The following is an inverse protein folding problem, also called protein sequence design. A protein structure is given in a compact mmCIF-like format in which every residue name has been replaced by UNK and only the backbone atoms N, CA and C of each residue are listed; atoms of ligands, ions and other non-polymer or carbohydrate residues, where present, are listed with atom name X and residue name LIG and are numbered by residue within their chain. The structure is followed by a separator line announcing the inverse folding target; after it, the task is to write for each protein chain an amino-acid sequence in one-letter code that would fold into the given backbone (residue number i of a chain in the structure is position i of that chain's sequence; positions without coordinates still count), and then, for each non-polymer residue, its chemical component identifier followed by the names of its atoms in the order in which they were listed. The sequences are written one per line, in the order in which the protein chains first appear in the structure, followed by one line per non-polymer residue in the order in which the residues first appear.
data_IF_005792502789
#
_entry.id   IF_005792502789
#
_cell.length_a   1.000
_cell.length_b   1.000
_cell.length_c   1.000
_cell.angle_alpha   90.00
_cell.angle_beta   90.00
_cell.angle_gamma   90.00
#
_symmetry.space_group_name_H-M   'P 1'
#
loop_
_entity.id
_entity.type
_entity.pdbx_description
1 polymer ?
#
# COMPACT_ATOMS: atom_id res chain seq x y z
N UNK A 1 38.61 -55.05 -22.85
CA UNK A 1 38.37 -54.60 -25.05
C UNK A 1 37.56 -53.44 -25.05
N UNK A 2 38.03 -52.16 -25.58
CA UNK A 2 36.88 -50.92 -25.42
C UNK A 2 36.99 -51.24 -26.70
N UNK A 3 35.51 -50.38 -27.49
CA UNK A 3 35.41 -49.96 -28.63
C UNK A 3 34.82 -48.64 -28.86
N UNK A 4 35.07 -47.50 -29.45
CA UNK A 4 35.07 -46.02 -29.30
C UNK A 4 33.92 -46.11 -30.16
N UNK A 5 33.49 -44.59 -30.30
CA UNK A 5 31.65 -44.56 -31.10
C UNK A 5 32.24 -43.97 -32.63
N UNK A 6 31.11 -43.97 -33.42
CA UNK A 6 30.67 -43.37 -34.70
C UNK A 6 30.17 -42.42 -35.13
N UNK A 7 31.15 -41.54 -36.09
CA UNK A 7 30.77 -40.13 -36.28
C UNK A 7 30.21 -40.76 -37.67
N UNK A 8 28.94 -39.35 -38.01
CA UNK A 8 29.08 -39.57 -39.53
C UNK A 8 27.88 -38.01 -39.46
N UNK A 9 28.74 -37.32 -40.54
CA UNK A 9 28.10 -36.10 -41.12
C UNK A 9 27.21 -36.09 -42.52
N UNK A 10 26.26 -35.62 -42.37
CA UNK A 10 25.63 -35.47 -43.73
C UNK A 10 25.33 -33.46 -43.87
N UNK A 11 26.28 -33.05 -44.67
CA UNK A 11 25.93 -31.68 -45.61
C UNK A 11 24.63 -32.22 -46.52
N UNK A 12 24.00 -31.09 -46.97
CA UNK A 12 23.39 -31.21 -48.15
C UNK A 12 22.67 -29.12 -48.48
N UNK A 13 23.26 -29.18 -49.75
CA UNK A 13 23.35 -27.39 -50.20
C UNK A 13 22.24 -27.73 -51.23
N UNK A 14 22.31 -26.40 -51.74
CA UNK A 14 20.88 -25.58 -53.09
C UNK A 14 19.62 -25.83 -52.62
N UNK A 15 18.90 -24.91 -53.35
CA UNK A 15 19.63 -23.58 -54.26
C UNK A 15 18.69 -22.59 -53.90
N UNK A 16 19.04 -21.05 -54.71
CA UNK A 16 18.06 -20.31 -54.73
C UNK A 16 16.75 -20.69 -55.49
N UNK A 17 15.94 -19.86 -55.89
CA UNK A 17 15.28 -18.83 -56.72
C UNK A 17 14.36 -17.80 -56.56
N UNK A 18 14.64 -16.56 -57.55
CA UNK A 18 14.49 -14.98 -57.64
C UNK A 18 13.10 -15.36 -58.09
N UNK A 19 11.63 -15.35 -57.78
CA UNK A 19 10.88 -14.34 -58.42
C UNK A 19 10.34 -12.92 -57.87
N UNK A 20 10.46 -11.73 -59.03
CA UNK A 20 9.89 -10.47 -58.71
C UNK A 20 8.54 -10.98 -59.32
N UNK A 21 7.96 -9.69 -58.42
CA UNK A 21 6.49 -8.95 -59.31
C UNK A 21 5.18 -9.04 -58.81
N UNK A 22 4.68 -7.85 -58.39
CA UNK A 22 2.87 -7.85 -58.48
C UNK A 22 2.84 -7.07 -56.74
N UNK A 23 2.41 -5.89 -57.20
CA UNK A 23 1.41 -4.82 -56.55
C UNK A 23 0.74 -4.98 -56.73
N UNK A 24 -0.40 -5.41 -55.95
CA UNK A 24 -1.85 -5.03 -55.84
C UNK A 24 -2.63 -4.63 -54.91
N UNK A 25 -3.32 -3.43 -54.79
CA UNK A 25 -4.09 -2.70 -53.82
C UNK A 25 -5.23 -3.89 -53.30
N UNK A 26 -5.35 -4.07 -52.31
CA UNK A 26 -6.58 -4.47 -51.57
C UNK A 26 -7.12 -3.09 -50.56
N UNK A 27 -8.55 -3.10 -50.60
CA UNK A 27 -9.60 -2.06 -50.44
C UNK A 27 -9.65 -2.85 -48.22
N UNK A 28 -9.73 -1.33 -47.73
CA UNK A 28 -10.29 -1.66 -46.30
C UNK A 28 -11.66 -2.23 -45.84
N UNK A 29 -11.33 -3.12 -44.73
CA UNK A 29 -12.15 -3.52 -43.84
C UNK A 29 -11.43 -3.94 -42.69
N UNK A 30 -12.74 -3.61 -41.85
CA UNK A 30 -11.89 -3.05 -40.80
C UNK A 30 -12.12 -4.32 -39.38
N UNK A 31 -11.66 -4.29 -38.31
CA UNK A 31 -11.79 -5.03 -37.09
C UNK A 31 -11.12 -4.33 -36.14
N UNK A 32 -11.45 -4.11 -34.85
CA UNK A 32 -10.70 -3.89 -33.53
C UNK A 32 -9.80 -4.02 -33.50
N UNK A 33 -8.51 -3.46 -32.65
CA UNK A 33 -7.68 -3.32 -31.38
C UNK A 33 -7.39 -2.79 -30.67
N UNK A 34 -7.62 -3.39 -29.56
CA UNK A 34 -7.35 -2.83 -28.18
C UNK A 34 -6.66 -1.64 -28.00
N UNK A 35 -6.84 -0.53 -26.91
CA UNK A 35 -5.79 0.19 -26.79
C UNK A 35 -4.92 -0.46 -25.67
N UNK A 36 -4.02 -0.85 -25.64
CA UNK A 36 -2.62 -0.48 -24.84
C UNK A 36 -2.13 0.89 -24.45
N UNK A 37 -2.86 1.01 -23.30
CA UNK A 37 -2.01 2.67 -22.53
C UNK A 37 -0.90 2.05 -22.41
N UNK A 38 -0.22 2.54 -23.40
CA UNK A 38 1.32 3.19 -22.77
C UNK A 38 1.52 4.87 -22.57
N UNK A 39 1.53 4.55 -20.65
CA UNK A 39 2.48 5.57 -20.72
C UNK A 39 3.02 6.63 -21.01
N UNK A 40 2.78 7.82 -21.32
CA UNK A 40 3.33 8.45 -22.30
C UNK A 40 5.14 8.98 -21.68
N UNK A 41 6.30 9.03 -22.30
CA UNK A 41 7.70 9.56 -21.63
C UNK A 41 7.65 10.75 -21.16
N UNK A 42 6.41 11.62 -21.12
CA UNK A 42 6.53 13.16 -20.40
C UNK A 42 6.33 12.51 -19.04
N UNK A 43 5.34 11.18 -18.70
CA UNK A 43 4.85 10.90 -17.30
C UNK A 43 6.18 10.55 -16.67
N UNK A 44 6.69 9.96 -17.32
CA UNK A 44 8.40 9.43 -16.91
C UNK A 44 9.25 10.33 -16.36
N UNK A 45 9.50 11.37 -16.91
CA UNK A 45 10.52 12.33 -17.12
C UNK A 45 10.13 13.59 -15.60
N UNK A 46 8.90 13.48 -15.19
CA UNK A 46 8.54 14.71 -14.17
C UNK A 46 8.60 14.18 -12.73
N UNK A 47 8.39 12.32 -12.93
CA UNK A 47 8.44 11.60 -11.40
C UNK A 47 10.25 11.81 -11.53
N UNK A 48 11.00 12.07 -12.23
CA UNK A 48 12.45 11.87 -12.15
C UNK A 48 13.17 13.30 -11.48
N UNK A 49 12.57 14.13 -11.77
CA UNK A 49 12.80 15.67 -11.55
C UNK A 49 12.38 15.75 -10.07
N UNK A 50 11.26 15.48 -9.33
CA UNK A 50 11.05 15.54 -8.25
C UNK A 50 11.71 15.24 -7.54
N UNK A 51 12.18 13.84 -7.40
CA UNK A 51 13.66 12.71 -6.88
C UNK A 51 14.71 13.61 -6.69
N UNK A 52 15.02 14.59 -7.68
CA UNK A 52 16.23 15.10 -7.34
C UNK A 52 16.41 16.49 -6.48
N UNK A 53 15.06 17.11 -5.76
CA UNK A 53 14.84 17.94 -5.02
C UNK A 53 15.24 17.48 -3.61
N UNK A 54 14.59 15.84 -3.15
CA UNK A 54 14.64 14.90 -2.10
C UNK A 54 16.27 15.56 -1.75
N UNK A 55 17.49 15.14 -2.79
CA UNK A 55 19.11 15.21 -2.36
C UNK A 55 19.46 16.12 -1.83
N UNK A 56 18.83 17.24 -2.12
CA UNK A 56 19.42 18.61 -1.61
C UNK A 56 19.19 19.01 -0.32
N UNK A 57 18.22 18.62 0.54
CA UNK A 57 17.73 18.79 1.93
C UNK A 57 18.50 17.71 2.56
N UNK A 58 18.88 16.58 1.91
CA UNK A 58 20.09 15.75 2.52
C UNK A 58 21.27 16.62 2.99
N UNK A 59 21.73 17.51 2.61
CA UNK A 59 23.17 17.79 2.82
C UNK A 59 22.77 19.23 3.31
N UNK A 60 22.03 19.44 4.06
CA UNK A 60 21.78 21.03 4.99
C UNK A 60 21.82 20.83 6.47
N UNK A 61 22.46 19.44 6.92
CA UNK A 61 22.21 19.07 8.32
C UNK A 61 22.99 18.64 8.92
N UNK A 62 24.84 18.96 8.95
CA UNK A 62 25.24 18.34 9.83
C UNK A 62 25.14 18.46 11.54
N UNK A 63 24.92 16.99 12.39
CA UNK A 63 24.89 17.53 13.60
C UNK A 63 26.08 16.63 14.43
N UNK A 64 26.90 17.20 14.85
CA UNK A 64 28.10 17.06 15.10
C UNK A 64 27.96 15.50 16.23
N UNK A 65 28.88 14.95 15.90
CA UNK A 65 29.21 14.13 17.14
C UNK A 65 30.15 13.59 17.78
N UNK A 66 29.77 14.49 19.38
CA UNK A 66 30.68 14.38 20.12
C UNK A 66 29.88 14.35 21.32
N UNK A 67 29.06 13.37 21.53
CA UNK A 67 28.81 13.00 23.64
C UNK A 67 28.53 11.54 23.86
N UNK A 68 29.35 10.67 24.11
CA UNK A 68 28.76 9.19 24.77
C UNK A 68 29.91 8.72 25.08
N UNK A 69 29.87 8.86 26.64
CA UNK A 69 30.98 8.19 27.32
C UNK A 69 30.41 7.59 28.64
N UNK A 70 30.63 6.20 28.84
CA UNK A 70 30.15 5.34 30.43
C UNK A 70 29.28 5.49 30.53
N UNK A 71 28.40 3.76 30.93
CA UNK A 71 28.97 3.05 32.09
C UNK A 71 27.94 2.14 31.64
N UNK A 72 28.49 0.61 31.73
CA UNK A 72 28.03 -0.61 31.33
C UNK A 72 27.44 -1.19 33.41
N UNK A 73 26.98 -1.76 33.45
CA UNK A 73 26.43 -2.73 34.50
C UNK A 73 25.03 -3.73 33.71
N UNK A 74 25.41 -5.01 34.18
CA UNK A 74 24.88 -6.67 34.38
C UNK A 74 23.47 -6.34 34.27
N UNK A 75 22.76 -7.45 33.24
CA UNK A 75 21.82 -8.19 33.47
C UNK A 75 21.58 -9.03 31.87
N UNK A 76 22.09 -10.47 32.21
CA UNK A 76 21.43 -11.26 31.14
C UNK A 76 20.94 -12.61 32.24
N UNK A 77 19.92 -12.59 31.88
CA UNK A 77 18.93 -14.14 32.01
C UNK A 77 17.59 -14.24 31.85
N UNK A 78 16.92 -14.63 30.97
CA UNK A 78 15.09 -14.63 30.88
C UNK A 78 14.68 -13.78 29.62
N UNK A 79 14.77 -14.55 28.49
CA UNK A 79 13.84 -14.42 27.89
C UNK A 79 13.99 -15.17 26.59
N UNK A 80 13.61 -16.78 26.56
CA UNK A 80 13.47 -17.52 25.53
C UNK A 80 12.74 -18.85 26.33
N UNK A 81 11.70 -18.77 25.37
CA UNK A 81 10.54 -19.76 24.98
C UNK A 81 9.37 -19.16 25.21
N UNK A 82 8.98 -18.59 23.70
CA UNK A 82 7.29 -18.81 23.13
C UNK A 82 6.83 -18.16 22.13
N UNK A 83 7.23 -18.49 20.84
CA UNK A 83 6.54 -18.20 19.72
C UNK A 83 6.94 -19.03 18.83
N UNK A 84 6.49 -20.54 18.98
CA UNK A 84 5.79 -21.19 17.41
C UNK A 84 4.63 -21.97 17.67
N UNK A 85 4.17 -21.76 16.24
CA UNK A 85 2.62 -22.04 16.31
C UNK A 85 1.47 -20.74 16.32
N UNK A 86 1.23 -20.15 15.61
CA UNK A 86 0.06 -19.73 15.16
C UNK A 86 -0.12 -19.67 13.51
N UNK A 87 0.02 -21.15 13.01
CA UNK A 87 -1.28 -21.92 11.71
C UNK A 87 -2.37 -20.81 11.53
N UNK A 88 -2.90 -20.01 10.73
CA UNK A 88 -4.09 -19.40 10.53
C UNK A 88 -5.30 -20.17 10.06
N UNK A 89 -6.29 -20.05 11.03
CA UNK A 89 -7.11 -20.28 10.98
C UNK A 89 -7.77 -19.70 10.19
N UNK A 90 -8.35 -20.14 8.87
CA UNK A 90 -9.12 -20.39 7.74
C UNK A 90 -10.47 -20.62 8.11
N UNK A 91 -11.54 -19.68 8.09
CA UNK A 91 -12.78 -19.22 7.75
C UNK A 91 -13.65 -18.59 9.23
N UNK A 92 -13.10 -18.36 10.36
CA UNK A 92 -13.95 -18.09 10.80
C UNK A 92 -14.19 -16.51 10.56
N UNK A 93 -16.07 -16.23 10.32
CA UNK A 93 -16.13 -15.15 10.18
C UNK A 93 -16.15 -14.35 10.80
N UNK A 94 -15.34 -13.33 11.08
CA UNK A 94 -15.22 -12.43 12.30
C UNK A 94 -16.38 -11.48 12.30
N UNK A 95 -17.15 -11.69 13.17
CA UNK A 95 -18.35 -11.36 13.83
C UNK A 95 -17.83 -9.86 14.23
N UNK A 96 -18.56 -8.68 14.25
CA UNK A 96 -18.09 -7.46 14.44
C UNK A 96 -18.67 -7.34 15.54
N UNK A 97 -17.66 -7.11 17.02
CA UNK A 97 -17.84 -6.96 18.54
C UNK A 97 -19.20 -6.41 18.96
N UNK A 98 -20.09 -6.88 20.00
CA UNK A 98 -20.89 -6.44 20.45
C UNK A 98 -21.16 -5.13 20.63
N UNK A 99 -21.70 -3.88 20.07
CA UNK A 99 -21.14 -2.86 20.33
C UNK A 99 -20.78 -1.74 19.61
N UNK A 100 -20.17 -2.37 18.29
CA UNK A 100 -19.50 -1.60 17.13
C UNK A 100 -20.63 -0.63 16.79
N UNK A 101 -21.00 0.47 16.58
CA UNK A 101 -21.53 1.22 16.40
C UNK A 101 -21.90 0.64 14.61
N UNK A 102 -22.73 0.28 13.94
CA UNK A 102 -22.82 -0.13 12.99
C UNK A 102 -23.64 1.51 12.33
N UNK A 103 -22.90 1.73 11.36
CA UNK A 103 -22.37 3.14 10.73
C UNK A 103 -24.22 3.11 9.38
N UNK A 104 -25.00 2.12 10.06
CA UNK A 104 -26.47 1.86 9.48
C UNK A 104 -27.24 2.71 10.04
N UNK A 105 -26.85 3.58 11.37
CA UNK A 105 -26.98 4.00 12.76
C UNK A 105 -26.57 5.12 13.03
N UNK A 106 -26.06 6.37 11.99
CA UNK A 106 -25.94 7.62 11.79
C UNK A 106 -26.84 8.74 11.99
N UNK A 107 -26.71 9.22 13.21
CA UNK A 107 -27.75 9.78 13.78
C UNK A 107 -28.55 11.19 12.51
N UNK A 108 -29.15 11.26 12.38
CA UNK A 108 -29.96 12.41 11.65
C UNK A 108 -28.90 13.76 11.57
N UNK A 109 -28.56 14.12 10.72
CA UNK A 109 -27.64 15.02 10.60
C UNK A 109 -25.78 14.46 10.33
N UNK A 110 -25.41 13.37 10.21
CA UNK A 110 -24.23 13.21 9.79
C UNK A 110 -23.84 13.18 8.55
N UNK A 111 -23.51 13.92 7.35
CA UNK A 111 -22.96 13.42 6.11
C UNK A 111 -22.68 12.19 5.73
N UNK A 112 -23.46 11.02 5.22
CA UNK A 112 -23.47 10.00 4.77
C UNK A 112 -22.51 9.55 3.90
N UNK A 113 -21.86 8.85 3.77
CA UNK A 113 -20.56 8.52 3.39
C UNK A 113 -21.13 8.22 1.64
N UNK A 114 -20.64 9.25 0.73
CA UNK A 114 -21.92 9.20 -0.67
C UNK A 114 -22.16 7.89 -1.25
N UNK A 115 -20.87 7.15 -0.73
CA UNK A 115 -20.64 6.02 -1.21
C UNK A 115 -21.67 4.55 -0.40
N UNK A 116 -22.08 5.12 0.34
CA UNK A 116 -23.22 4.23 1.42
C UNK A 116 -24.40 3.53 0.32
N UNK A 117 -24.75 4.43 -1.22
CA UNK A 117 -25.85 3.97 -1.54
C UNK A 117 -25.58 2.32 -1.66
N UNK A 118 -24.64 1.73 -2.09
CA UNK A 118 -24.72 0.00 -2.49
C UNK A 118 -24.91 -0.95 -1.36
N UNK A 119 -26.14 -1.50 -1.56
CA UNK A 119 -26.81 -2.60 -0.65
C UNK A 119 -25.57 -3.75 -0.67
N UNK A 120 -25.80 -4.08 -1.78
CA UNK A 120 -24.76 -5.58 -1.80
C UNK A 120 -23.58 -5.82 -2.97
N UNK A 121 -22.36 -5.87 -2.02
CA UNK A 121 -20.99 -6.16 -3.43
C UNK A 121 -21.31 -7.43 -4.03
N UNK A 122 -20.81 -7.75 -4.98
CA UNK A 122 -20.77 -8.63 -5.72
C UNK A 122 -20.07 -9.90 -4.86
N UNK A 123 -19.88 -11.16 -5.15
CA UNK A 123 -18.94 -12.39 -4.48
C UNK A 123 -18.09 -12.76 -4.53
N UNK A 124 -16.68 -12.28 -4.15
CA UNK A 124 -15.43 -12.66 -4.65
C UNK A 124 -15.84 -13.55 -5.28
N UNK A 125 -15.06 -13.99 -6.64
CA UNK A 125 -14.93 -14.98 -7.78
C UNK A 125 -13.59 -15.25 -7.81
N UNK A 126 -12.86 -14.25 -8.01
CA UNK A 126 -11.09 -14.37 -7.64
C UNK A 126 -10.56 -15.23 -6.55
N UNK A 127 -9.90 -16.72 -6.75
CA UNK A 127 -9.45 -17.84 -6.01
C UNK A 127 -7.70 -17.31 -6.17
N UNK A 128 -7.56 -17.32 -7.55
CA UNK A 128 -5.88 -16.97 -7.66
C UNK A 128 -5.23 -15.80 -7.28
N UNK A 129 -3.76 -15.95 -6.38
CA UNK A 129 -3.65 -15.43 -5.72
C UNK A 129 -3.11 -14.13 -7.12
N UNK A 130 -2.93 -12.96 -6.68
CA UNK A 130 -2.68 -11.67 -7.88
C UNK A 130 -1.28 -10.98 -6.90
N UNK A 131 -0.11 -11.41 -7.76
CA UNK A 131 1.00 -10.68 -7.07
C UNK A 131 1.17 -9.32 -7.26
N UNK A 132 1.59 -8.19 -6.38
CA UNK A 132 2.06 -6.91 -6.49
C UNK A 132 3.41 -6.53 -7.61
N UNK A 133 3.02 -6.01 -8.55
CA UNK A 133 3.65 -6.13 -10.19
C UNK A 133 4.61 -4.56 -9.34
N UNK A 134 6.10 -5.20 -9.76
CA UNK A 134 6.89 -4.01 -9.03
C UNK A 134 7.93 -4.56 -10.15
N UNK A 135 8.33 -3.05 -11.25
CA UNK A 135 9.65 -3.23 -12.11
C UNK A 135 10.66 -2.08 -12.07
N UNK A 136 12.03 -2.28 -11.49
CA UNK A 136 12.86 -1.52 -11.13
C UNK A 136 12.85 -1.21 -10.05
N UNK A 137 11.92 -1.43 -9.15
CA UNK A 137 11.63 -1.07 -7.77
C UNK A 137 10.18 -0.13 -7.96
N UNK A 138 9.13 0.59 -8.68
CA UNK A 138 8.26 1.10 -9.02
C UNK A 138 6.99 -0.09 -8.84
N UNK A 139 5.96 -0.06 -8.72
CA UNK A 139 4.53 -0.64 -8.68
C UNK A 139 4.44 -0.35 -10.27
N UNK A 140 4.19 -1.12 -11.05
CA UNK A 140 3.08 -1.38 -12.72
C UNK A 140 2.06 -2.31 -11.93
N UNK A 141 0.97 -0.95 -13.21
CA UNK A 141 -0.40 -1.75 -13.30
C UNK A 141 -0.45 -2.92 -13.85
N UNK A 142 -0.99 -4.30 -13.54
CA UNK A 142 -1.29 -5.84 -14.25
C UNK A 142 -3.13 -5.42 -14.53
N UNK A 143 -2.89 -6.80 -15.89
CA UNK A 143 -4.49 -6.78 -15.62
C UNK A 143 -5.25 -8.24 -14.51
N UNK A 144 -4.42 -9.04 -13.73
CA UNK A 144 -4.25 -9.35 -12.62
C UNK A 144 -5.00 -8.39 -11.68
N UNK A 145 -4.45 -7.05 -11.02
CA UNK A 145 -4.83 -5.65 -10.42
C UNK A 145 -5.86 -5.46 -10.52
N UNK A 146 -5.97 -4.99 -12.13
CA UNK A 146 -7.72 -4.16 -12.73
C UNK A 146 -8.75 -5.33 -12.68
N UNK A 147 -8.39 -6.72 -12.82
CA UNK A 147 -9.59 -7.47 -12.68
C UNK A 147 -9.86 -7.60 -11.51
N UNK A 148 -9.00 -7.68 -10.26
CA UNK A 148 -9.14 -7.68 -8.78
C UNK A 148 -10.10 -6.73 -8.29
N UNK A 149 -9.99 -5.22 -8.83
CA UNK A 149 -10.29 -4.16 -8.81
C UNK A 149 -11.99 -4.41 -8.49
N UNK A 150 -12.28 -5.31 -10.11
CA UNK A 150 -13.50 -5.45 -9.94
C UNK A 150 -14.15 -6.50 -9.39
N UNK A 151 -13.49 -7.26 -8.89
CA UNK A 151 -14.02 -8.50 -8.59
C UNK A 151 -14.18 -8.10 -6.76
N UNK A 152 -13.70 -7.31 -6.16
CA UNK A 152 -14.16 -6.55 -5.02
C UNK A 152 -15.00 -5.44 -5.16
N UNK A 153 -15.48 -5.46 -5.98
CA UNK A 153 -17.16 -4.45 -6.73
C UNK A 153 -16.27 -2.93 -7.02
N UNK A 154 -14.98 -2.94 -7.58
CA UNK A 154 -14.79 -1.86 -7.70
C UNK A 154 -14.35 -0.48 -6.82
N UNK A 155 -14.15 0.91 -7.50
CA UNK A 155 -13.40 2.15 -6.71
C UNK A 155 -14.18 2.12 -5.50
N UNK A 156 -15.52 2.15 -5.56
CA UNK A 156 -16.61 2.48 -4.82
C UNK A 156 -16.05 1.75 -3.59
N UNK A 157 -16.05 0.48 -3.53
CA UNK A 157 -15.87 -0.29 -2.13
C UNK A 157 -14.16 0.28 -1.51
N UNK A 158 -13.75 0.64 -2.57
CA UNK A 158 -11.99 0.53 -2.06
C UNK A 158 -12.50 2.32 -1.15
N UNK A 159 -13.48 3.57 -1.85
CA UNK A 159 -13.37 4.91 -1.46
C UNK A 159 -14.36 4.95 -0.01
N UNK A 160 -15.59 3.57 -0.12
CA UNK A 160 -15.89 3.30 1.41
C UNK A 160 -15.15 3.22 2.44
N UNK A 161 -14.03 2.19 2.50
CA UNK A 161 -13.10 1.50 2.66
C UNK A 161 -12.38 2.48 3.53
N UNK A 162 -12.08 3.67 2.63
CA UNK A 162 -10.88 4.58 3.22
C UNK A 162 -11.56 5.81 3.47
N UNK A 163 -12.87 6.07 3.49
CA UNK A 163 -13.56 7.01 4.24
C UNK A 163 -13.70 6.35 5.43
N UNK A 164 -13.47 5.66 5.71
CA UNK A 164 -13.50 4.69 7.19
C UNK A 164 -12.33 4.84 8.21
N UNK A 165 -11.28 4.38 6.86
CA UNK A 165 -10.18 4.89 7.62
C UNK A 165 -10.13 6.16 7.52
N UNK A 166 -10.11 7.34 7.27
CA UNK A 166 -10.07 8.47 7.45
C UNK A 166 -10.53 8.95 9.09
N UNK A 167 -11.97 8.48 8.93
CA UNK A 167 -12.98 8.77 10.10
C UNK A 167 -12.22 8.35 11.52
N UNK A 168 -11.35 6.88 11.14
CA UNK A 168 -10.47 6.63 12.68
C UNK A 168 -9.56 7.83 12.92
N UNK A 169 -8.81 7.85 11.42
CA UNK A 169 -7.60 8.55 11.57
C UNK A 169 -7.79 9.83 12.67
N UNK A 170 -8.93 10.48 11.71
CA UNK A 170 -8.99 12.00 12.13
C UNK A 170 -9.44 11.76 13.55
N UNK A 171 -9.74 10.79 14.65
CA UNK A 171 -10.17 10.55 15.75
C UNK A 171 -8.63 10.53 16.56
N UNK A 172 -7.85 9.58 16.41
CA UNK A 172 -6.38 9.16 16.44
C UNK A 172 -5.55 10.46 16.65
N UNK A 173 -5.00 10.31 17.81
CA UNK A 173 -4.03 11.80 18.31
C UNK A 173 -2.62 11.61 17.75
N UNK A 174 -2.21 10.98 17.02
CA UNK A 174 -1.18 10.75 16.59
C UNK A 174 -1.67 11.48 14.74
N UNK A 175 -2.46 10.76 13.69
CA UNK A 175 -2.76 10.73 12.97
C UNK A 175 -3.82 11.83 12.78
N UNK A 176 -4.30 12.42 13.27
CA UNK A 176 -4.81 13.94 13.04
C UNK A 176 -4.07 14.86 13.02
N UNK A 177 -2.82 14.80 13.56
CA UNK A 177 -1.74 16.18 13.48
C UNK A 177 -1.36 16.39 11.86
N UNK A 178 -1.24 15.06 11.07
CA UNK A 178 -1.24 15.30 9.90
C UNK A 178 -1.94 15.83 8.76
N UNK A 179 -3.26 15.92 9.52
CA UNK A 179 -4.27 16.62 8.90
C UNK A 179 -4.71 17.83 9.04
N UNK A 180 -4.08 18.43 7.89
CA UNK A 180 -4.29 19.95 7.44
C UNK A 180 -5.14 20.47 6.91
N UNK A 181 -6.14 19.93 5.90
CA UNK A 181 -7.38 19.98 5.24
C UNK A 181 -8.22 19.66 6.21
N UNK A 182 -9.34 20.65 6.46
CA UNK A 182 -10.84 20.72 7.31
C UNK A 182 -11.80 19.54 6.67
N UNK A 183 -11.89 19.46 5.07
CA UNK A 183 -12.76 18.79 4.19
C UNK A 183 -13.31 17.40 4.55
N UNK A 184 -12.61 16.45 5.55
CA UNK A 184 -13.36 15.43 5.96
C UNK A 184 -13.07 14.53 5.92
N UNK A 185 -13.53 13.21 6.49
CA UNK A 185 -13.10 11.95 5.88
C UNK A 185 -13.53 11.69 4.69
N UNK A 186 -14.78 12.16 4.20
CA UNK A 186 -15.04 11.33 2.62
C UNK A 186 -13.85 11.66 1.69
N UNK A 187 -13.72 12.98 1.64
CA UNK A 187 -12.79 14.00 1.17
C UNK A 187 -11.36 13.23 0.76
N UNK A 188 -11.00 12.78 1.74
CA UNK A 188 -9.48 12.20 2.39
C UNK A 188 -9.72 11.05 1.60
N UNK A 189 -10.14 10.06 1.98
CA UNK A 189 -10.75 8.99 1.37
C UNK A 189 -10.88 8.41 -0.05
N UNK A 190 -11.57 9.77 -0.58
CA UNK A 190 -11.81 9.34 -1.88
C UNK A 190 -10.91 9.50 -2.33
N UNK A 191 -9.72 10.75 -2.06
CA UNK A 191 -8.23 11.32 -2.65
C UNK A 191 -7.24 9.82 -2.56
N UNK A 192 -7.18 9.04 -1.60
CA UNK A 192 -6.34 7.94 -1.12
C UNK A 192 -7.09 6.90 -2.02
N UNK A 193 -8.31 6.68 -2.20
CA UNK A 193 -8.94 5.69 -2.68
C UNK A 193 -8.81 5.81 -4.41
N UNK A 194 -9.23 7.13 -4.92
CA UNK A 194 -8.79 7.43 -6.36
C UNK A 194 -7.20 7.38 -6.77
N UNK A 195 -6.17 7.58 -6.03
CA UNK A 195 -5.37 6.90 -6.16
C UNK A 195 -4.65 5.57 -6.01
N UNK A 196 -5.50 4.86 -5.05
CA UNK A 196 -5.04 3.13 -5.28
C UNK A 196 -6.03 2.89 -6.73
N UNK A 197 -7.06 3.40 -6.95
CA UNK A 197 -7.78 2.52 -8.12
C UNK A 197 -7.44 2.87 -9.38
N UNK A 198 -6.17 3.92 -9.73
CA UNK A 198 -5.75 4.20 -10.84
C UNK A 198 -4.16 3.77 -10.77
N UNK A 199 -3.81 3.24 -9.40
CA UNK A 199 -2.71 2.00 -9.42
C UNK A 199 -3.08 0.82 -9.93
N UNK A 200 -3.98 -0.07 -9.48
CA UNK A 200 -4.88 -1.15 -9.84
C UNK A 200 -4.73 -1.18 -11.15
N UNK A 201 -5.33 -0.36 -11.99
CA UNK A 201 -6.18 0.23 -13.31
C UNK A 201 -7.64 -0.54 -13.14
N UNK A 202 -7.79 -0.02 -14.59
CA UNK A 202 -9.56 -0.91 -15.07
C UNK A 202 -10.88 0.27 -14.77
N UNK A 203 -9.92 1.16 -13.64
CA UNK A 203 -11.46 2.46 -13.82
C UNK A 203 -10.89 3.69 -14.35
N UNK A 204 -10.04 3.71 -15.41
CA UNK A 204 -9.32 5.02 -15.99
C UNK A 204 -8.09 5.70 -15.00
N UNK A 205 -8.19 7.04 -14.59
CA UNK A 205 -6.75 7.70 -13.90
C UNK A 205 -7.74 8.93 -12.79
N UNK A 206 -8.66 8.28 -12.01
CA UNK A 206 -9.54 9.20 -11.16
C UNK A 206 -8.38 10.34 -10.28
N UNK A 207 -7.50 9.56 -10.09
CA UNK A 207 -6.33 10.42 -9.63
C UNK A 207 -6.14 11.91 -10.11
N UNK A 208 -5.22 11.37 -11.36
CA UNK A 208 -5.22 12.48 -12.34
C UNK A 208 -5.74 13.18 -12.95
N UNK A 209 -7.61 12.70 -13.14
CA UNK A 209 -8.43 13.58 -14.08
C UNK A 209 -9.00 14.17 -12.72
N UNK A 210 -8.92 14.28 -11.50
CA UNK A 210 -9.27 15.57 -10.17
C UNK A 210 -8.13 16.25 -10.44
N UNK A 211 -6.88 16.47 -10.97
CA UNK A 211 -6.37 17.35 -11.20
C UNK A 211 -5.29 17.57 -10.21
N UNK A 212 -5.28 16.21 -9.52
CA UNK A 212 -4.20 15.75 -8.33
C UNK A 212 -3.08 14.84 -9.00
N UNK A 213 -2.43 14.94 -10.04
CA UNK A 213 -1.25 14.59 -10.73
C UNK A 213 0.00 15.40 -10.25
N UNK A 214 0.85 14.80 -9.32
CA UNK A 214 2.05 15.86 -8.72
C UNK A 214 1.47 16.35 -7.57
N UNK A 215 0.41 16.51 -6.64
CA UNK A 215 0.42 17.36 -5.43
C UNK A 215 0.38 16.12 -4.60
N UNK A 216 0.69 15.06 -4.88
CA UNK A 216 1.30 14.09 -3.34
C UNK A 216 2.22 14.81 -3.02
N UNK A 217 3.21 15.29 -3.22
CA UNK A 217 4.79 15.46 -2.48
C UNK A 217 4.30 16.54 -1.63
N UNK A 218 3.37 18.03 -2.39
CA UNK A 218 3.06 19.20 -2.10
C UNK A 218 2.52 18.77 -1.06
N UNK A 219 1.78 17.90 -0.65
CA UNK A 219 0.31 17.59 -0.14
C UNK A 219 1.07 16.64 1.52
N UNK A 220 2.07 15.81 1.63
CA UNK A 220 2.90 15.37 2.04
C UNK A 220 3.63 16.55 2.87
N UNK A 221 4.61 17.58 1.96
CA UNK A 221 5.27 18.30 2.87
C UNK A 221 4.41 18.93 3.72
N UNK A 222 3.03 19.71 3.30
CA UNK A 222 2.02 20.74 4.46
C UNK A 222 1.45 19.53 5.36
N UNK A 223 1.39 18.68 5.17
CA UNK A 223 1.44 17.58 6.07
C UNK A 223 2.18 17.61 7.51
N UNK A 224 3.70 17.42 6.70
CA UNK A 224 4.40 17.90 7.64
C UNK A 224 4.83 19.08 8.27
N UNK A 225 4.25 19.95 7.94
CA UNK A 225 4.53 21.52 8.04
C UNK A 225 2.81 21.87 9.09
N UNK A 226 2.27 20.93 9.09
CA UNK A 226 0.80 21.57 9.98
C UNK A 226 0.50 21.90 11.29
N UNK A 227 0.01 23.21 10.98
CA UNK A 227 0.44 23.58 12.81
C UNK A 227 -0.38 23.23 13.97
N UNK A 228 -0.95 21.73 13.70
CA UNK A 228 -1.27 20.72 14.27
C UNK A 228 -0.66 19.89 15.40
N UNK A 229 0.57 20.22 14.46
CA UNK A 229 1.88 19.30 14.99
C UNK A 229 3.05 20.46 16.02
N UNK A 230 3.56 19.46 17.23
CA UNK A 230 4.24 20.02 17.78
C UNK A 230 5.67 21.18 17.38
N UNK A 231 5.70 22.20 18.15
CA UNK A 231 6.64 23.06 16.93
C UNK A 231 8.11 22.19 16.86
N UNK A 232 8.53 21.51 17.48
CA UNK A 232 9.66 21.04 17.50
C UNK A 232 9.93 19.44 16.35
N UNK A 233 8.76 19.19 16.35
CA UNK A 233 8.58 18.04 15.18
C UNK A 233 7.56 18.50 13.60
N UNK A 234 7.67 19.96 13.85
CA UNK A 234 7.41 20.30 11.99
C UNK A 234 8.33 20.43 11.01
N UNK A 235 8.24 19.86 10.19
CA UNK A 235 8.71 19.30 8.79
C UNK A 235 9.45 18.21 9.19
N UNK A 236 9.53 17.11 10.05
CA UNK A 236 9.70 15.97 10.46
C UNK A 236 8.83 15.09 9.58
N UNK A 237 9.48 14.51 8.52
CA UNK A 237 8.65 13.08 7.93
C UNK A 237 7.78 12.11 8.81
N UNK A 238 6.78 11.02 8.72
CA UNK A 238 6.48 10.21 8.95
C UNK A 238 7.48 9.41 9.45
N UNK A 239 7.10 9.28 11.18
CA UNK A 239 8.12 7.95 11.14
C UNK A 239 7.18 6.08 11.44
N UNK A 240 8.37 5.55 11.85
CA UNK A 240 7.67 4.08 11.87
C UNK A 240 6.39 4.21 12.72
N UNK A 241 6.53 4.77 14.24
CA UNK A 241 4.99 4.69 14.83
C UNK A 241 4.29 5.46 13.82
N UNK A 242 4.26 5.97 13.33
CA UNK A 242 2.66 6.90 12.60
C UNK A 242 2.61 6.13 11.09
N UNK A 243 3.83 5.13 10.56
CA UNK A 243 3.24 4.15 9.73
C UNK A 243 2.58 3.24 10.51
N UNK A 244 2.73 2.50 11.29
CA UNK A 244 2.24 1.21 12.07
C UNK A 244 0.63 1.35 12.36
N UNK A 245 0.62 2.93 12.96
CA UNK A 245 -0.55 3.17 13.35
C UNK A 245 -1.22 3.01 12.08
N UNK A 246 -1.22 4.03 11.20
CA UNK A 246 -1.88 4.93 10.11
C UNK A 246 -2.21 3.34 9.29
N UNK A 247 -1.12 1.84 9.01
CA UNK A 247 -1.58 0.08 8.32
C UNK A 247 -2.51 0.11 9.27
N UNK A 248 -2.39 -0.12 10.47
CA UNK A 248 -3.21 -0.97 11.56
C UNK A 248 -4.73 -0.06 11.47
N UNK A 249 -4.75 0.84 11.45
CA UNK A 249 -6.09 1.53 11.02
C UNK A 249 -6.81 1.39 9.94
N UNK A 250 -5.89 1.45 8.63
CA UNK A 250 -6.48 1.57 7.57
C UNK A 250 -6.99 -0.42 6.99
N UNK A 251 -6.02 -0.99 7.83
CA UNK A 251 -6.77 -2.97 7.91
C UNK A 251 -7.77 -2.87 8.84
N UNK A 252 -7.86 -2.12 9.36
CA UNK A 252 -9.16 -2.44 10.34
C UNK A 252 -10.41 -1.48 9.57
N UNK A 253 -10.41 -0.62 9.03
CA UNK A 253 -11.34 -0.25 8.00
C UNK A 253 -11.91 -1.20 6.54
N UNK A 254 -11.13 -1.82 6.24
CA UNK A 254 -11.00 -2.30 5.03
C UNK A 254 -11.86 -4.23 6.12
N UNK A 255 -11.52 -4.31 7.36
CA UNK A 255 -12.39 -5.77 7.97
C UNK A 255 -13.72 -4.68 7.97
N UNK A 256 -14.18 -3.64 8.87
CA UNK A 256 -15.43 -2.96 8.63
C UNK A 256 -15.79 -3.25 7.39
N UNK A 257 -15.55 -2.68 6.32
CA UNK A 257 -16.28 -2.50 5.62
C UNK A 257 -16.29 -4.13 4.54
N UNK A 258 -16.05 -5.01 5.02
CA UNK A 258 -15.28 -6.50 4.82
C UNK A 258 -14.90 -6.76 3.49
N UNK A 259 -13.96 -5.88 2.83
CA UNK A 259 -13.41 -6.15 1.43
C UNK A 259 -12.45 -6.87 1.81
N UNK A 260 -11.61 -7.10 3.38
CA UNK A 260 -10.45 -7.47 3.53
C UNK A 260 -11.11 -9.41 3.90
N UNK A 261 -12.16 -9.92 3.50
CA UNK A 261 -12.87 -10.84 3.42
C UNK A 261 -12.59 -11.86 2.44
N UNK A 262 -12.29 -10.70 1.34
CA UNK A 262 -11.81 -11.32 -0.20
C UNK A 262 -10.29 -11.57 0.11
N UNK A 263 -9.95 -12.57 -0.04
CA UNK A 263 -8.46 -13.02 0.43
C UNK A 263 -7.36 -12.59 -0.42
N UNK A 264 -7.76 -12.95 -1.74
CA UNK A 264 -6.84 -12.84 -2.87
C UNK A 264 -6.74 -10.81 -3.21
N UNK A 265 -7.42 -10.31 -2.62
CA UNK A 265 -7.17 -8.83 -2.32
C UNK A 265 -6.30 -8.37 -1.48
N UNK A 266 -6.86 -9.01 -0.09
CA UNK A 266 -6.33 -8.41 1.01
C UNK A 266 -5.16 -8.76 1.02
N UNK A 267 -4.49 -9.90 0.82
CA UNK A 267 -2.97 -10.39 0.19
C UNK A 267 -2.59 -9.52 -0.42
N UNK A 268 -2.94 -9.26 -1.64
CA UNK A 268 -2.49 -8.29 -2.84
C UNK A 268 -2.20 -6.95 -1.84
N UNK A 269 -3.49 -6.22 -1.20
CA UNK A 269 -3.31 -5.00 -0.57
C UNK A 269 -2.12 -4.90 0.90
N UNK A 270 -1.78 -6.05 1.14
CA UNK A 270 -0.76 -6.00 2.57
C UNK A 270 0.24 -6.16 1.98
N UNK A 271 0.84 -6.46 0.28
CA UNK A 271 2.12 -6.57 -0.28
C UNK A 271 1.73 -5.27 -0.84
N UNK A 272 0.72 -4.66 -1.19
CA UNK A 272 0.69 -3.27 -1.84
C UNK A 272 1.04 -2.12 -0.67
N UNK A 273 0.65 -2.11 0.39
CA UNK A 273 0.75 -1.17 1.42
C UNK A 273 2.16 -1.74 1.88
N UNK A 274 3.16 -2.81 1.87
CA UNK A 274 4.61 -2.97 2.16
C UNK A 274 5.12 -2.32 1.27
N UNK A 275 4.73 -2.31 -0.09
CA UNK A 275 5.75 -1.48 -0.91
C UNK A 275 5.76 0.00 -0.70
N UNK A 276 4.60 0.39 -0.62
CA UNK A 276 4.50 1.82 -0.83
C UNK A 276 4.97 2.63 0.65
N UNK A 277 4.66 2.02 2.17
CA UNK A 277 5.22 2.36 3.41
C UNK A 277 5.97 2.62 3.03
N UNK A 278 7.33 1.51 2.34
CA UNK A 278 8.68 2.38 2.24
C UNK A 278 9.39 3.54 2.02
N UNK A 279 8.02 3.81 1.40
CA UNK A 279 8.75 5.46 0.61
C UNK A 279 8.56 6.67 1.68
N UNK A 280 7.73 6.52 2.83
CA UNK A 280 7.58 7.06 3.82
C UNK A 280 8.65 7.24 5.44
N UNK A 281 8.92 5.49 5.29
CA UNK A 281 9.84 5.36 6.51
C UNK A 281 9.78 3.79 6.15
N UNK A 282 11.42 3.83 5.73
CA UNK A 282 12.50 2.54 4.86
C UNK A 282 11.93 1.02 5.81
N UNK A 283 11.94 1.06 7.44
CA UNK A 283 11.86 0.29 8.39
C UNK A 283 10.34 0.09 8.96
N UNK A 284 9.28 0.76 7.82
CA UNK A 284 8.29 -0.20 8.54
C UNK A 284 7.60 -1.51 7.29
N UNK A 285 8.19 -1.59 6.37
CA UNK A 285 7.71 -2.55 5.81
C UNK A 285 7.38 -4.03 6.72
N UNK A 286 8.43 -4.99 7.29
CA UNK A 286 8.65 -5.14 7.98
C UNK A 286 7.58 -5.78 8.99
N UNK A 287 6.65 -4.61 9.35
CA UNK A 287 5.37 -4.36 10.17
C UNK A 287 3.95 -4.23 9.54
N UNK A 288 4.17 -4.75 8.19
CA UNK A 288 2.79 -4.84 7.63
C UNK A 288 1.96 -6.15 8.02
N UNK A 289 2.74 -7.29 7.86
CA UNK A 289 2.04 -8.37 8.21
C UNK A 289 1.35 -8.10 9.50
N UNK A 290 1.94 -7.69 10.23
CA UNK A 290 1.90 -7.67 11.67
C UNK A 290 0.63 -6.61 12.15
N UNK A 291 0.72 -5.25 11.23
CA UNK A 291 -0.12 -4.36 11.19
C UNK A 291 -1.80 -5.20 10.97
N UNK A 292 -1.17 -6.03 9.48
CA UNK A 292 -2.62 -6.51 9.45
C UNK A 292 -3.51 -7.21 10.36
N UNK A 293 -2.74 -8.02 10.92
CA UNK A 293 -2.66 -9.28 12.35
C UNK A 293 -3.36 -8.51 12.89
N UNK A 294 -2.84 -7.68 13.75
CA UNK A 294 -3.24 -6.93 14.92
C UNK A 294 -4.59 -6.13 14.72
N UNK A 295 -5.11 -5.89 13.40
CA UNK A 295 -6.22 -5.61 12.94
C UNK A 295 -7.87 -6.75 13.04
N UNK A 296 -6.75 -7.83 13.09
CA UNK A 296 -8.15 -9.15 13.07
C UNK A 296 -8.49 -9.16 14.42
N UNK A 297 -7.84 -8.53 15.47
CA UNK A 297 -7.65 -9.04 16.65
C UNK A 297 -9.01 -7.61 17.62
N UNK A 298 -10.16 -8.37 18.34
CA UNK A 298 -10.93 -7.21 19.21
C UNK A 298 -10.31 -7.01 19.90
N UNK A 299 -9.46 -7.71 21.01
CA UNK A 299 -9.37 -7.33 22.03
C UNK A 299 -7.86 -5.86 21.71
N UNK A 300 -7.31 -5.81 20.89
CA UNK A 300 -6.43 -4.84 20.23
C UNK A 300 -7.22 -3.59 20.05
N UNK A 301 -8.48 -4.04 19.42
CA UNK A 301 -8.97 -2.52 19.06
C UNK A 301 -10.03 -2.20 20.57
N UNK A 302 -10.54 -2.94 21.00
CA UNK A 302 -11.14 -2.81 22.06
C UNK A 302 -10.02 -2.25 23.31
N UNK A 303 -9.11 -2.01 23.31
CA UNK A 303 -7.73 -1.55 24.22
C UNK A 303 -7.59 -0.48 23.34
N UNK A 304 -7.36 -0.54 22.18
CA UNK A 304 -7.17 1.24 21.69
C UNK A 304 -8.17 2.23 21.97
N UNK A 305 -9.20 1.66 21.61
CA UNK A 305 -10.40 2.16 22.17
C UNK A 305 -10.62 2.84 23.57
N UNK A 306 -10.51 2.35 24.39
CA UNK A 306 -10.20 2.77 26.18
C UNK A 306 -9.28 3.50 26.37
N UNK A 307 -7.69 3.08 25.29
CA UNK A 307 -6.75 3.78 26.20
C UNK A 307 -7.26 5.10 25.50
N UNK A 308 -8.05 5.67 25.01
CA UNK A 308 -8.63 6.92 24.25
C UNK A 308 -7.74 7.01 22.81
N UNK A 309 -8.23 5.97 21.95
CA UNK A 309 -7.71 6.39 20.33
C UNK A 309 -6.02 6.41 20.31
N UNK A 310 -4.88 5.45 21.07
CA UNK A 310 -3.52 5.29 21.52
C UNK A 310 -3.49 4.37 21.36
N UNK A 311 -2.64 3.45 20.37
CA UNK A 311 -1.64 2.64 19.94
C UNK A 311 -0.32 2.54 21.37
N UNK A 312 -0.92 2.33 22.82
CA UNK A 312 0.30 1.97 23.85
C UNK A 312 1.79 1.03 23.12
N UNK A 313 1.26 0.20 22.48
CA UNK A 313 2.44 -0.92 22.15
C UNK A 313 2.84 -0.37 21.10
N UNK A 314 2.79 0.55 20.59
CA UNK A 314 3.44 1.64 19.19
C UNK A 314 4.33 2.33 19.54
N UNK A 315 3.69 3.44 20.40
CA UNK A 315 4.04 4.62 20.97
C UNK A 315 5.22 4.36 21.88
N UNK A 316 6.56 4.56 21.29
CA UNK A 316 7.43 4.72 22.74
C UNK A 316 8.26 3.57 22.87
N UNK A 317 7.77 2.66 22.03
CA UNK A 317 8.32 1.19 21.62
C UNK A 317 9.24 1.34 20.56
N UNK A 318 10.21 1.69 20.60
CA UNK A 318 11.58 1.55 19.79
C UNK A 318 12.00 0.25 20.39
N UNK A 319 12.09 -0.99 19.84
CA UNK A 319 13.33 -2.15 20.08
C UNK A 319 14.42 -1.17 19.48
N UNK A 320 15.21 -1.40 20.47
CA UNK A 320 16.69 -1.08 20.56
C UNK A 320 17.04 -2.22 19.81
N UNK A 321 16.96 -1.52 18.51
CA UNK A 321 17.93 -2.94 17.77
C UNK A 321 19.38 -2.35 18.75
N UNK A 322 19.47 -3.21 19.36
CA UNK A 322 20.57 -3.43 20.03
C UNK A 322 21.75 -4.06 18.78
N UNK A 323 22.22 -3.39 17.77
CA UNK A 323 22.71 -3.42 16.86
C UNK A 323 23.97 -4.01 17.51
N UNK A 324 24.36 -5.31 17.98
CA UNK A 324 25.39 -5.76 18.35
C UNK A 324 25.84 -6.31 16.99
N UNK A 325 26.89 -5.05 16.55
CA UNK A 325 27.85 -5.07 15.29
C UNK A 325 28.53 -6.11 15.32
N UNK A 326 28.70 -7.41 15.43
CA UNK A 326 29.21 -8.54 15.46
C UNK A 326 29.46 -9.49 14.38
N UNK A 327 28.29 -9.03 13.58
CA UNK A 327 28.33 -9.64 12.12
C UNK A 327 28.39 -8.79 10.85
N UNK A 328 29.43 -8.28 11.13
CA UNK A 328 30.62 -8.00 9.58
C UNK A 328 31.53 -8.30 9.56
#
# INVERSE_FOLDING_TARGET
QASKPNTMFGIFKKKKAIHKGGAKARKADGSGAGEDSKLTPVDQVKESVLRKEDEKDKKQNPISEEAKVNASVKLSDQVDKKHEDVVGDKGKKLSLPKGHVSIVDSKEGQAMCPFLKMRKWPKPEMKKRIPVAVVNGTHVRSKGSSDLLKDIGGGDRLRRALTRFYEKAFEDHTLQKFMFEDDGAAAHGKRLADWIIEKMGGEGSPWTDSGRLGLRQVSHRQAWYSDKREPEKKGRRFKLDDCRIWMRLMFWACREEGIASHSVFFDWYIGFISHFIRVYERTAPPYTEESASWSADEANIKEYIESGRKMKDVIGYHVRYDLDSDFF
#
